data_IF_629074607309
#
_entry.id   IF_629074607309
#
_cell.length_a   1.000
_cell.length_b   1.000
_cell.length_c   1.000
_cell.angle_alpha   90.00
_cell.angle_beta   90.00
_cell.angle_gamma   90.00
#
_symmetry.space_group_name_H-M   'P 1'
#
loop_
_entity.id
_entity.type
_entity.pdbx_description
1 polymer ?
#
# COMPACT_ATOMS: atom_id res chain seq x y z
N UNK A 1 -5.17 -4.62 6.30
CA UNK A 1 -4.61 -5.21 7.77
C UNK A 1 -3.05 -4.91 8.41
N UNK A 2 -2.01 -4.74 7.52
CA UNK A 2 -0.32 -4.34 7.41
C UNK A 2 -0.15 -3.16 7.73
N UNK A 3 -1.07 -2.07 7.16
CA UNK A 3 -1.44 -0.73 7.51
C UNK A 3 -1.45 -0.48 9.15
N UNK A 4 -2.53 -1.43 9.31
CA UNK A 4 -3.10 -0.96 10.68
C UNK A 4 -2.28 -1.56 11.84
N UNK A 5 -1.51 -2.72 11.42
CA UNK A 5 -0.56 -3.19 12.70
C UNK A 5 0.53 -2.45 12.46
N UNK A 6 1.33 -2.39 11.64
CA UNK A 6 2.90 -1.62 11.66
C UNK A 6 2.26 0.11 11.65
N UNK A 7 1.63 0.48 11.64
CA UNK A 7 1.17 1.81 11.70
C UNK A 7 0.24 2.91 12.71
N UNK A 8 -1.10 1.73 13.31
CA UNK A 8 -2.16 2.09 14.01
C UNK A 8 -3.07 2.74 12.73
N UNK A 9 -2.94 3.36 11.69
CA UNK A 9 -4.11 3.79 11.02
C UNK A 9 -4.65 2.96 10.62
N UNK A 10 -6.22 2.95 10.73
CA UNK A 10 -7.61 2.30 10.24
C UNK A 10 -8.19 2.80 8.89
N UNK A 11 -7.78 2.15 7.92
CA UNK A 11 -8.48 2.13 6.56
C UNK A 11 -9.69 0.72 6.45
N UNK A 12 -10.67 1.96 6.45
CA UNK A 12 -11.94 1.29 6.20
C UNK A 12 -13.07 1.46 7.08
N UNK A 13 -14.62 0.97 7.00
CA UNK A 13 -15.70 1.91 7.47
C UNK A 13 -15.92 1.47 9.18
N UNK A 14 -16.67 2.33 9.69
CA UNK A 14 -17.51 2.22 10.76
C UNK A 14 -18.73 1.46 10.81
N UNK A 15 -17.84 0.17 12.26
CA UNK A 15 -19.19 -0.73 12.54
C UNK A 15 -18.80 -1.09 13.72
N UNK A 16 -19.71 -2.10 14.41
CA UNK A 16 -20.06 -2.27 15.72
C UNK A 16 -19.09 -3.30 15.80
N UNK A 17 -18.30 -3.11 17.13
CA UNK A 17 -17.27 -3.76 17.39
C UNK A 17 -17.61 -5.20 17.81
N UNK A 18 -16.63 -6.24 17.27
CA UNK A 18 -16.67 -7.58 17.58
C UNK A 18 -15.56 -8.42 18.01
N UNK A 19 -15.52 -9.12 18.89
CA UNK A 19 -14.70 -10.38 19.23
C UNK A 19 -14.37 -11.15 18.44
N UNK A 20 -13.26 -11.27 17.23
CA UNK A 20 -12.90 -12.13 16.36
C UNK A 20 -11.93 -12.77 16.43
N UNK A 21 -11.57 -13.93 16.45
CA UNK A 21 -10.14 -14.89 16.43
C UNK A 21 -8.70 -14.76 15.21
N UNK A 22 -8.01 -14.37 15.78
CA UNK A 22 -7.24 -14.40 14.48
C UNK A 22 -6.12 -13.28 14.16
N UNK A 23 -5.63 -12.97 13.07
CA UNK A 23 -4.99 -11.56 13.02
C UNK A 23 -5.70 -9.83 12.76
N UNK A 24 -7.50 -10.02 12.55
CA UNK A 24 -8.32 -8.97 12.31
C UNK A 24 -8.42 -8.48 13.99
N UNK A 25 -8.11 -9.65 14.86
CA UNK A 25 -8.84 -8.88 16.69
C UNK A 25 -9.14 -7.64 16.66
N UNK A 26 -7.60 -7.02 16.68
CA UNK A 26 -7.62 -5.87 17.30
C UNK A 26 -7.97 -4.79 16.00
N UNK A 27 -8.22 -5.20 14.99
CA UNK A 27 -8.73 -3.73 14.22
C UNK A 27 -10.20 -4.25 14.05
N UNK A 28 -11.09 -5.21 14.53
CA UNK A 28 -12.63 -5.54 14.57
C UNK A 28 -12.82 -5.06 15.90
N UNK A 29 -11.96 -5.28 16.96
CA UNK A 29 -12.02 -4.76 18.82
C UNK A 29 -11.79 -3.11 18.64
N UNK A 30 -11.27 -2.11 17.66
CA UNK A 30 -11.46 -0.97 16.74
C UNK A 30 -12.75 -0.81 16.10
N UNK A 31 -13.80 -1.29 15.90
CA UNK A 31 -14.92 -0.84 15.47
C UNK A 31 -14.97 -1.00 14.01
N UNK A 32 -13.82 -1.39 13.15
CA UNK A 32 -13.35 -1.27 12.11
C UNK A 32 -13.96 -2.32 10.92
N UNK A 33 -14.32 -2.13 9.83
CA UNK A 33 -14.89 -3.25 8.95
C UNK A 33 -13.90 -2.90 7.80
N UNK A 34 -12.75 -3.83 6.90
CA UNK A 34 -11.81 -3.08 5.67
C UNK A 34 -12.93 -2.76 4.93
N UNK A 35 -12.69 -2.19 3.81
CA UNK A 35 -13.18 -1.87 2.69
C UNK A 35 -12.44 -1.52 1.18
N UNK A 36 -13.01 -2.40 0.61
CA UNK A 36 -11.76 -2.11 -0.52
C UNK A 36 -12.40 -1.09 -1.88
N UNK A 37 -13.77 -0.16 -1.03
CA UNK A 37 -14.30 0.59 -2.28
C UNK A 37 -13.08 1.72 -2.12
N UNK A 38 -12.22 1.83 -1.31
CA UNK A 38 -11.95 3.30 -1.03
C UNK A 38 -10.01 2.81 -1.80
N UNK A 39 -9.93 1.48 -2.12
CA UNK A 39 -8.65 1.49 -2.70
C UNK A 39 -8.45 1.32 -4.48
N UNK A 40 -7.69 2.34 -4.65
CA UNK A 40 -7.40 2.57 -6.00
C UNK A 40 -6.03 1.15 -6.31
N UNK A 41 -6.31 0.17 -7.27
CA UNK A 41 -4.93 -0.63 -7.56
C UNK A 41 -4.18 0.72 -8.52
N UNK A 42 -2.94 0.35 -7.93
CA UNK A 42 -1.72 0.74 -8.47
C UNK A 42 -0.72 0.51 -9.35
N UNK A 43 -0.38 -0.90 -9.07
CA UNK A 43 0.70 -1.45 -9.64
C UNK A 43 1.14 -2.74 -9.35
N UNK A 44 1.36 -4.27 -10.14
CA UNK A 44 1.97 -5.48 -9.46
C UNK A 44 3.46 -5.26 -9.74
N UNK A 45 3.81 -5.99 -8.95
CA UNK A 45 5.10 -6.26 -9.03
C UNK A 45 6.19 -7.52 -8.63
N UNK A 46 6.77 -8.40 -9.78
CA UNK A 46 6.83 -9.40 -9.12
C UNK A 46 8.65 -9.29 -9.06
N UNK A 47 9.31 -10.01 -7.72
CA UNK A 47 10.72 -9.71 -7.43
C UNK A 47 11.00 -10.80 -8.58
N UNK A 48 12.37 -10.26 -9.68
CA UNK A 48 13.39 -10.95 -10.39
C UNK A 48 13.79 -12.45 -9.84
N UNK A 49 13.75 -13.93 -10.53
CA UNK A 49 14.05 -15.07 -9.95
C UNK A 49 15.68 -14.42 -10.16
N UNK A 50 16.31 -15.54 -8.82
CA UNK A 50 17.79 -15.68 -8.34
C UNK A 50 17.82 -15.23 -6.90
N UNK A 51 16.77 -13.91 -6.61
CA UNK A 51 16.69 -13.30 -5.13
C UNK A 51 16.60 -14.35 -3.98
N UNK A 52 17.20 -14.41 -3.42
CA UNK A 52 17.22 -15.46 -1.79
C UNK A 52 15.26 -15.07 -1.18
N UNK A 53 14.77 -13.92 -1.72
CA UNK A 53 13.41 -13.65 -0.70
C UNK A 53 12.93 -13.46 -2.23
N UNK A 54 11.30 -13.35 -2.19
CA UNK A 54 10.48 -12.94 -3.68
C UNK A 54 9.49 -12.85 -3.68
N UNK A 55 8.63 -11.65 -4.00
CA UNK A 55 7.22 -11.38 -3.61
C UNK A 55 6.43 -10.86 -5.00
N UNK A 56 5.28 -11.37 -4.52
CA UNK A 56 4.56 -10.67 -6.05
C UNK A 56 3.47 -9.75 -5.11
N UNK A 57 3.90 -9.01 -5.45
CA UNK A 57 3.74 -7.57 -4.27
C UNK A 57 2.47 -6.67 -5.44
N UNK A 58 1.47 -6.52 -4.99
CA UNK A 58 0.51 -5.68 -5.22
C UNK A 58 -0.10 -4.30 -4.73
N UNK A 59 -0.01 -3.19 -5.60
CA UNK A 59 -0.16 -1.60 -4.78
C UNK A 59 -0.91 -1.65 -4.96
N UNK A 60 -1.31 -0.48 -3.64
CA UNK A 60 -2.62 0.26 -3.60
C UNK A 60 -2.09 1.50 -2.98
N UNK A 61 -3.35 2.34 -3.82
CA UNK A 61 -3.50 4.00 -2.91
C UNK A 61 -5.11 4.48 -2.34
N UNK A 62 -4.55 4.84 -1.38
CA UNK A 62 -6.33 5.83 -0.55
C UNK A 62 -6.31 6.91 -0.39
N UNK A 63 -7.03 7.61 -0.29
CA UNK A 63 -7.01 9.09 -0.08
C UNK A 63 -7.06 9.14 1.51
N UNK A 64 -6.40 10.27 2.35
CA UNK A 64 -6.10 10.09 3.49
C UNK A 64 -7.92 10.29 4.40
N UNK A 65 -8.72 11.45 3.21
CA UNK A 65 -10.12 11.42 3.94
C UNK A 65 -10.90 9.27 4.15
N UNK A 66 -10.20 8.71 3.27
CA UNK A 66 -10.77 7.49 3.97
C UNK A 66 -9.89 6.56 5.10
N UNK A 67 -9.43 7.49 6.03
CA UNK A 67 -8.89 7.22 7.40
C UNK A 67 -9.58 7.50 8.46
N UNK A 68 -9.72 6.88 9.43
CA UNK A 68 -10.97 7.01 10.40
C UNK A 68 -10.28 8.46 11.46
N UNK A 69 -8.60 8.19 11.43
CA UNK A 69 -8.05 9.39 12.21
C UNK A 69 -6.87 9.23 11.52
N UNK A 70 -5.86 9.89 11.14
CA UNK A 70 -4.96 9.84 10.35
C UNK A 70 -4.10 10.55 11.02
N UNK A 71 -4.41 11.26 11.99
CA UNK A 71 -2.91 11.67 13.35
C UNK A 71 -2.84 10.91 14.46
N UNK A 72 -3.97 9.81 14.35
CA UNK A 72 -3.30 8.94 15.31
C UNK A 72 -2.50 7.63 14.91
N UNK A 73 -1.52 7.71 15.16
CA UNK A 73 -0.01 6.72 14.68
C UNK A 73 -0.27 6.19 15.97
N UNK A 74 -0.58 4.71 16.11
CA UNK A 74 -0.05 3.95 17.35
C UNK A 74 -0.02 2.54 16.63
N UNK A 75 1.19 2.35 16.21
CA UNK A 75 2.27 1.16 15.38
C UNK A 75 2.22 -0.31 16.02
N UNK A 76 2.78 -1.18 15.48
CA UNK A 76 3.49 -2.13 16.16
C UNK A 76 4.50 -2.10 17.01
N UNK A 77 5.58 -1.13 16.88
CA UNK A 77 6.77 -0.82 17.11
C UNK A 77 7.86 -1.12 15.81
N UNK A 78 7.20 -2.00 15.13
CA UNK A 78 8.28 -2.34 14.00
C UNK A 78 8.61 -1.34 13.09
N UNK A 79 8.17 -0.06 12.87
CA UNK A 79 9.02 1.08 12.56
C UNK A 79 9.34 1.65 13.35
N UNK A 80 11.07 2.11 13.07
CA UNK A 80 11.57 3.38 13.80
C UNK A 80 10.84 4.36 13.96
N UNK A 81 10.39 5.16 12.56
CA UNK A 81 9.55 6.43 12.33
C UNK A 81 8.60 6.45 11.28
N UNK A 82 7.21 6.88 11.28
CA UNK A 82 6.36 7.53 10.62
C UNK A 82 6.26 8.12 10.20
N UNK A 83 6.04 9.16 9.17
CA UNK A 83 5.72 10.47 8.84
C UNK A 83 5.16 10.43 7.93
N UNK A 84 4.46 11.56 7.16
CA UNK A 84 3.25 12.04 5.69
C UNK A 84 4.72 13.18 5.21
N UNK A 85 5.06 12.42 4.42
CA UNK A 85 6.08 13.06 3.17
C UNK A 85 5.39 13.84 1.99
N UNK A 86 5.57 14.33 1.84
CA UNK A 86 5.55 15.06 -0.18
C UNK A 86 5.54 13.90 -0.60
N UNK A 87 4.70 13.76 -1.89
CA UNK A 87 5.28 12.97 -2.85
C UNK A 87 6.35 13.31 -3.65
N UNK A 88 6.27 14.48 -4.35
CA UNK A 88 8.28 14.83 -4.80
C UNK A 88 8.74 14.69 -3.84
N UNK A 89 8.77 15.16 -2.63
CA UNK A 89 10.16 14.55 -1.76
C UNK A 89 10.19 13.70 -1.61
N UNK A 90 8.75 12.49 -1.84
CA UNK A 90 9.44 11.10 -1.23
C UNK A 90 10.11 10.55 -2.60
N UNK A 91 10.65 10.80 -3.73
CA UNK A 91 11.33 10.17 -4.71
C UNK A 91 12.53 10.54 -4.21
N UNK A 92 13.16 11.40 -3.57
CA UNK A 92 14.16 11.66 -3.60
C UNK A 92 14.51 11.18 -1.77
N UNK A 93 13.67 10.16 -1.30
CA UNK A 93 14.47 9.29 -0.16
C UNK A 93 15.27 7.73 -0.78
N UNK A 94 15.80 7.25 0.09
CA UNK A 94 16.60 5.82 -0.30
C UNK A 94 15.88 4.71 -0.17
N UNK A 95 14.79 4.75 -1.05
CA UNK A 95 13.81 3.91 -1.70
C UNK A 95 14.21 2.76 -2.52
N UNK A 96 13.58 1.57 -1.96
CA UNK A 96 13.98 0.24 -3.35
C UNK A 96 13.30 1.26 -4.53
N UNK A 97 13.86 0.10 -5.64
CA UNK A 97 13.76 1.15 -6.80
C UNK A 97 12.14 0.45 -7.24
N UNK A 98 11.67 -0.66 -6.98
CA UNK A 98 9.81 -0.70 -7.36
C UNK A 98 8.89 0.49 -6.04
N UNK A 99 9.73 0.78 -5.09
CA UNK A 99 8.96 2.10 -4.17
C UNK A 99 8.71 3.00 -5.23
N UNK A 100 9.56 3.57 -5.78
CA UNK A 100 10.01 4.58 -6.54
C UNK A 100 9.46 4.44 -7.61
N UNK A 101 9.28 3.91 -8.54
CA UNK A 101 8.38 3.21 -9.21
C UNK A 101 6.80 3.41 -9.66
N UNK A 102 6.50 2.69 -7.93
CA UNK A 102 4.94 2.70 -7.67
C UNK A 102 4.71 4.13 -7.44
N UNK A 103 5.78 5.46 -6.62
CA UNK A 103 5.49 6.65 -6.01
C UNK A 103 4.90 7.93 -7.52
N UNK A 104 6.12 7.27 -8.62
CA UNK A 104 5.18 7.45 -10.13
C UNK A 104 4.28 7.74 -10.38
N UNK A 105 3.76 5.99 -10.51
CA UNK A 105 2.71 5.54 -11.30
C UNK A 105 1.47 6.13 -10.02
N UNK A 106 1.61 6.69 -8.53
CA UNK A 106 0.75 7.64 -8.14
C UNK A 106 0.47 8.68 -8.53
N UNK A 107 1.74 9.53 -8.65
CA UNK A 107 1.56 10.97 -8.92
C UNK A 107 1.07 10.94 -10.63
N UNK A 108 1.36 10.01 -11.70
CA UNK A 108 1.15 9.89 -13.07
C UNK A 108 -1.21 10.22 -12.87
N UNK A 109 -1.17 8.80 -12.10
CA UNK A 109 -2.50 8.33 -11.28
C UNK A 109 -3.74 9.34 -10.76
N UNK A 110 -2.87 10.18 -10.21
CA UNK A 110 -3.66 11.60 -9.68
C UNK A 110 -3.90 12.70 -10.89
N UNK A 111 -3.66 12.39 -11.94
CA UNK A 111 -3.53 13.32 -13.07
C UNK A 111 -4.72 12.50 -13.95
N UNK A 112 -4.20 11.31 -14.10
CA UNK A 112 -5.26 10.54 -14.79
C UNK A 112 -5.46 9.20 -14.55
N UNK A 113 -6.51 8.97 -13.51
CA UNK A 113 -7.01 8.21 -12.61
C UNK A 113 -7.33 6.57 -13.91
N UNK A 114 -7.85 6.59 -14.63
CA UNK A 114 -7.64 5.79 -16.00
C UNK A 114 -6.60 5.05 -16.19
N UNK A 115 -5.73 5.56 -16.18
CA UNK A 115 -4.57 5.16 -17.03
C UNK A 115 -4.14 3.41 -16.91
N UNK A 116 -3.64 2.79 -17.59
CA UNK A 116 -3.30 1.14 -17.83
C UNK A 116 -2.52 1.10 -16.56
N UNK A 117 -2.73 -0.06 -15.93
CA UNK A 117 -2.38 -0.79 -15.01
C UNK A 117 -0.67 -1.81 -14.77
N UNK A 118 0.03 -0.88 -15.04
CA UNK A 118 1.88 -1.65 -14.79
C UNK A 118 1.72 -2.86 -14.05
N UNK A 119 1.78 -4.07 -14.72
CA UNK A 119 2.51 -5.18 -14.62
C UNK A 119 3.97 -4.97 -14.42
N UNK A 120 4.98 -4.54 -13.48
CA UNK A 120 6.46 -5.51 -13.88
C UNK A 120 7.29 -6.74 -13.18
N UNK A 121 7.65 -7.25 -14.32
CA UNK A 121 8.30 -8.99 -13.93
C UNK A 121 9.61 -9.18 -14.77
N UNK A 122 10.19 -10.29 -14.76
CA UNK A 122 11.28 -10.45 -15.63
C UNK A 122 10.74 -11.31 -16.61
N UNK A 123 11.29 -11.37 -17.90
CA UNK A 123 11.28 -12.51 -18.72
C UNK A 123 12.54 -12.60 -19.65
N UNK A 124 13.15 -13.83 -19.36
CA UNK A 124 14.71 -14.33 -19.76
C UNK A 124 15.54 -12.88 -19.69
N UNK A 125 15.51 -12.79 -18.32
CA UNK A 125 16.69 -11.80 -17.44
C UNK A 125 16.28 -10.40 -18.14
N UNK A 126 14.97 -10.15 -18.54
CA UNK A 126 15.02 -8.13 -19.07
C UNK A 126 13.93 -7.77 -18.30
N UNK A 127 13.97 -6.96 -17.74
CA UNK A 127 13.04 -6.12 -16.79
C UNK A 127 11.62 -5.84 -17.59
N UNK A 128 10.71 -6.27 -17.64
CA UNK A 128 9.46 -6.04 -18.89
C UNK A 128 8.13 -5.30 -17.85
N UNK A 129 7.86 -4.29 -17.92
CA UNK A 129 6.47 -3.51 -17.64
C UNK A 129 5.37 -3.76 -19.14
N UNK A 130 4.01 -5.20 -18.88
CA UNK A 130 3.05 -5.08 -19.35
C UNK A 130 2.33 -3.81 -19.32
N UNK A 131 0.87 -3.29 -19.60
CA UNK A 131 0.23 -2.58 -19.09
C UNK A 131 -1.11 -3.44 -19.22
N UNK A 132 -2.02 -3.67 -18.17
CA UNK A 132 -3.80 -4.45 -17.79
C UNK A 132 -4.56 -3.05 -18.32
N UNK A 133 -5.27 -3.98 -19.19
CA UNK A 133 -6.47 -3.19 -18.80
C UNK A 133 -7.57 -3.02 -17.60
#
# INVERSE_FOLDING_TARGET
RETFEETGLILGRAAPTASVAGPWREYRQAGALPSLSVLSYVARAITPPGRPRRFDARFFMAPVEALRDPDRIEGSGELDEIAWIPLDEAQNLDLPAITRFVLGEVAERLEAPQRPLPFVHMVRGRHVIDHQD
#
